data_IF_425649836760
#
_entry.id   IF_425649836760
#
_cell.length_a   1.000
_cell.length_b   1.000
_cell.length_c   1.000
_cell.angle_alpha   90.00
_cell.angle_beta   90.00
_cell.angle_gamma   90.00
#
_symmetry.space_group_name_H-M   'P 1'
#
loop_
_entity.id
_entity.type
_entity.pdbx_description
1 polymer ?
#
# COMPACT_ATOMS: atom_id res chain seq x y z
N UNK A 1 -21.01 -10.14 -11.60
CA UNK A 1 -20.14 -8.74 -10.70
C UNK A 1 -19.31 -9.58 -10.66
N UNK A 2 -18.53 -8.60 -10.83
CA UNK A 2 -16.57 -8.88 -10.83
C UNK A 2 -16.94 -8.06 -9.32
N UNK A 3 -15.73 -8.33 -8.41
CA UNK A 3 -15.40 -7.58 -7.09
C UNK A 3 -14.01 -7.38 -6.33
N UNK A 4 -13.72 -7.02 -5.88
CA UNK A 4 -12.22 -6.86 -4.86
C UNK A 4 -12.47 -6.51 -4.00
N UNK A 5 -11.18 -6.66 -2.92
CA UNK A 5 -11.55 -6.42 -1.64
C UNK A 5 -10.48 -5.27 -1.25
N UNK A 6 -10.86 -4.45 -0.55
CA UNK A 6 -10.01 -2.88 0.32
C UNK A 6 -9.45 -3.47 1.21
N UNK A 7 -7.92 -3.28 1.43
CA UNK A 7 -7.33 -3.41 2.71
C UNK A 7 -7.09 -2.68 3.73
N UNK A 8 -5.65 -2.65 4.53
CA UNK A 8 -5.75 -1.55 5.38
C UNK A 8 -5.12 -0.37 5.10
N UNK A 9 -4.83 0.76 6.12
CA UNK A 9 -3.78 1.52 5.79
C UNK A 9 -2.53 1.70 6.46
N UNK A 10 -2.65 1.59 7.73
CA UNK A 10 -1.74 1.65 8.59
C UNK A 10 -1.30 0.15 9.33
N UNK A 11 -0.02 -0.54 8.91
CA UNK A 11 0.19 -1.93 9.89
C UNK A 11 1.33 -1.60 9.88
N UNK A 12 1.79 -2.12 10.83
CA UNK A 12 3.74 -2.54 11.13
C UNK A 12 4.16 -3.52 10.35
N UNK A 13 5.20 -3.74 9.88
CA UNK A 13 5.70 -4.57 8.85
C UNK A 13 5.25 -6.02 9.27
N UNK A 14 5.62 -6.09 10.39
CA UNK A 14 5.45 -8.14 10.95
C UNK A 14 4.02 -8.36 10.98
N UNK A 15 3.28 -7.79 10.94
CA UNK A 15 1.90 -7.98 10.82
C UNK A 15 1.19 -7.61 9.25
N UNK A 16 2.07 -7.48 7.94
CA UNK A 16 1.52 -7.28 7.24
C UNK A 16 1.36 -8.57 6.23
N UNK A 17 2.16 -9.95 6.50
CA UNK A 17 1.87 -10.89 6.09
C UNK A 17 0.31 -11.89 6.74
N UNK A 18 0.49 -11.81 8.02
CA UNK A 18 -1.29 -11.82 8.72
C UNK A 18 -2.31 -10.81 7.51
N UNK A 19 -2.08 -9.97 7.28
CA UNK A 19 -3.22 -9.08 6.49
C UNK A 19 -3.60 -9.63 5.42
N UNK A 20 -2.50 -10.02 4.86
CA UNK A 20 -2.13 -10.93 2.95
C UNK A 20 -2.98 -12.46 3.34
N UNK A 21 -2.67 -13.40 4.54
CA UNK A 21 -3.00 -14.65 4.56
C UNK A 21 -4.91 -14.42 5.04
N UNK A 22 -4.94 -13.76 5.91
CA UNK A 22 -6.44 -13.81 6.18
C UNK A 22 -7.42 -12.69 5.09
N UNK A 23 -6.97 -12.32 4.07
CA UNK A 23 -7.84 -11.73 3.37
C UNK A 23 -7.82 -12.91 2.31
N UNK A 24 -6.69 -13.92 1.75
CA UNK A 24 -7.24 -14.79 0.99
C UNK A 24 -7.81 -15.60 1.93
N UNK A 25 -7.89 -16.27 3.26
CA UNK A 25 -8.52 -17.22 3.76
C UNK A 25 -9.95 -17.00 3.85
N UNK A 26 -10.58 -15.84 3.63
CA UNK A 26 -12.11 -15.05 4.34
C UNK A 26 -12.66 -14.59 3.19
N UNK A 27 -11.53 -14.27 2.21
CA UNK A 27 -11.90 -13.09 1.06
C UNK A 27 -11.72 -14.47 -0.04
N UNK A 28 -11.83 -15.30 -0.10
CA UNK A 28 -11.77 -16.39 -1.07
C UNK A 28 -10.82 -16.24 -2.51
N UNK A 29 -9.47 -16.26 -2.16
CA UNK A 29 -8.83 -15.21 -3.14
C UNK A 29 -8.95 -14.34 -4.15
N UNK A 30 -10.24 -13.14 -3.52
CA UNK A 30 -10.75 -11.93 -4.62
C UNK A 30 -9.16 -11.05 -4.91
N UNK A 31 -9.22 -10.20 -5.89
CA UNK A 31 -8.27 -9.54 -5.87
C UNK A 31 -7.64 -8.47 -4.57
N UNK A 32 -7.23 -8.30 -4.46
CA UNK A 32 -6.84 -7.41 -2.83
C UNK A 32 -6.26 -6.08 -3.31
N UNK A 33 -6.82 -5.21 -2.97
CA UNK A 33 -6.46 -3.94 -3.14
C UNK A 33 -6.20 -2.87 -1.81
N UNK A 34 -5.03 -2.49 -1.44
CA UNK A 34 -4.16 -1.94 -0.15
C UNK A 34 -4.22 -0.53 -0.63
N UNK A 35 -4.20 0.18 0.10
CA UNK A 35 -3.98 1.51 0.52
C UNK A 35 -2.45 1.57 1.35
N UNK A 36 -1.23 1.50 0.79
CA UNK A 36 -0.15 1.19 1.59
C UNK A 36 0.42 0.07 1.93
N UNK A 37 0.43 -0.74 3.04
CA UNK A 37 0.33 0.42 4.33
C UNK A 37 1.72 1.01 4.49
N UNK A 38 1.11 1.74 5.41
CA UNK A 38 2.36 2.46 6.19
C UNK A 38 2.49 1.90 7.30
N UNK A 39 4.34 1.78 7.32
CA UNK A 39 4.87 1.17 8.11
C UNK A 39 5.14 1.57 9.17
N UNK A 40 5.12 3.05 9.29
CA UNK A 40 5.10 3.69 10.85
C UNK A 40 4.46 5.53 10.21
N UNK A 41 4.01 5.77 12.14
CA UNK A 41 3.07 7.11 11.81
C UNK A 41 4.31 8.20 12.26
N UNK A 42 4.93 7.59 12.26
CA UNK A 42 6.27 9.29 12.74
C UNK A 42 7.01 10.22 11.62
N UNK A 43 6.46 9.94 10.19
CA UNK A 43 7.36 10.53 9.14
C UNK A 43 6.16 10.95 8.41
N UNK A 44 5.00 12.07 9.18
CA UNK A 44 4.42 12.81 8.16
C UNK A 44 4.90 13.97 7.34
N UNK A 45 4.74 13.61 6.14
CA UNK A 45 5.68 14.70 4.80
C UNK A 45 6.24 13.41 3.58
N UNK A 46 6.20 12.54 4.41
CA UNK A 46 6.92 11.42 4.00
C UNK A 46 6.22 10.15 3.63
N UNK A 47 5.01 10.04 3.94
CA UNK A 47 4.42 8.67 3.68
C UNK A 47 4.02 7.77 3.03
N UNK A 48 4.96 8.52 1.31
CA UNK A 48 5.09 7.99 0.58
C UNK A 48 6.09 6.76 0.48
N UNK A 49 7.11 7.21 1.57
CA UNK A 49 8.39 6.19 1.98
C UNK A 49 7.82 5.16 3.06
N UNK A 50 7.13 5.64 3.75
CA UNK A 50 6.62 4.43 5.29
C UNK A 50 5.64 3.44 4.45
N UNK A 51 4.86 3.91 3.75
CA UNK A 51 4.01 2.84 2.82
C UNK A 51 4.47 2.64 1.58
N UNK A 52 5.23 2.76 0.74
CA UNK A 52 5.78 2.39 0.12
C UNK A 52 6.95 1.23 0.08
N UNK A 53 7.34 0.78 1.45
CA UNK A 53 8.24 -0.12 1.89
C UNK A 53 7.18 -1.01 2.37
N UNK A 54 5.65 -1.19 2.73
CA UNK A 54 4.25 -2.03 3.07
C UNK A 54 3.89 -2.36 1.86
N UNK A 55 3.80 -1.33 0.78
CA UNK A 55 3.27 -1.56 -0.26
C UNK A 55 3.83 -2.87 -1.34
N UNK A 56 5.34 -2.82 -1.57
CA UNK A 56 5.98 -3.73 -1.73
C UNK A 56 6.38 -5.12 -1.23
N UNK A 57 5.90 -5.09 0.20
CA UNK A 57 5.94 -6.10 0.97
C UNK A 57 4.61 -6.88 0.86
N UNK A 58 3.57 -6.03 1.04
CA UNK A 58 2.14 -6.80 0.85
C UNK A 58 1.47 -7.53 -0.88
N UNK A 59 2.58 -6.26 -1.92
CA UNK A 59 2.48 -6.78 -3.22
C UNK A 59 3.00 -7.98 -3.74
N UNK A 60 4.39 -8.41 -2.90
CA UNK A 60 5.27 -9.32 -2.97
C UNK A 60 4.13 -10.48 -1.96
N UNK A 61 3.82 -10.02 -1.12
CA UNK A 61 2.69 -11.74 -0.43
C UNK A 61 1.63 -11.97 -1.13
N UNK A 62 0.95 -10.97 -2.28
CA UNK A 62 0.03 -11.15 -3.04
C UNK A 62 -1.20 -10.29 -3.46
N UNK A 63 -0.84 -8.72 -2.95
CA UNK A 63 -2.17 -7.92 -3.28
C UNK A 63 -1.85 -7.52 -4.77
N UNK A 64 -3.18 -7.23 -5.31
CA UNK A 64 -3.40 -7.42 -6.85
C UNK A 64 -2.80 -5.89 -7.04
N UNK A 65 -3.60 -5.66 -6.74
CA UNK A 65 -3.55 -3.37 -6.86
C UNK A 65 -2.99 -2.91 -5.28
N UNK A 66 -2.18 -2.10 -5.64
CA UNK A 66 -1.73 -0.28 -4.60
C UNK A 66 -2.08 0.83 -5.12
N UNK A 67 -3.25 1.13 -3.94
CA UNK A 67 -3.73 2.44 -3.89
C UNK A 67 -2.22 3.55 -3.03
N UNK A 68 -1.79 4.36 -4.48
CA UNK A 68 -0.82 5.45 -3.84
C UNK A 68 -0.85 6.28 -2.66
N UNK A 69 -0.11 6.73 -1.89
CA UNK A 69 0.33 7.34 -0.87
C UNK A 69 0.98 8.53 -1.25
N UNK A 70 0.91 10.18 -1.00
CA UNK A 70 1.58 11.16 -1.65
C UNK A 70 2.62 11.33 -0.53
N UNK A 71 3.24 12.75 -0.15
CA UNK A 71 4.09 12.99 0.81
C UNK A 71 2.83 13.98 1.14
N UNK A 72 1.88 14.25 0.93
CA UNK A 72 0.69 15.06 1.56
C UNK A 72 -0.15 14.77 2.13
N UNK A 73 0.21 12.98 2.08
CA UNK A 73 -0.56 12.36 3.20
C UNK A 73 -0.78 12.72 4.26
N UNK A 74 -1.86 13.03 5.28
CA UNK A 74 -2.01 13.27 6.75
C UNK A 74 -1.92 15.03 7.01
N UNK A 75 -1.05 15.98 5.61
CA UNK A 75 -1.22 16.82 5.53
C UNK A 75 -1.94 18.18 4.79
N UNK A 76 -2.65 17.52 4.00
CA UNK A 76 -2.74 17.88 2.57
C UNK A 76 -3.66 17.42 1.61
N UNK A 77 -4.39 18.67 0.67
CA UNK A 77 -4.22 17.81 -0.88
C UNK A 77 -3.38 18.24 -1.87
N UNK A 78 -2.83 16.92 -1.80
CA UNK A 78 -1.53 16.84 -3.11
C UNK A 78 -1.49 17.87 -4.20
N UNK A 79 -0.75 18.39 -4.87
CA UNK A 79 -0.04 19.33 -5.77
C UNK A 79 0.27 18.41 -7.07
N UNK A 80 0.47 18.52 -8.05
CA UNK A 80 1.32 17.97 -9.35
C UNK A 80 2.28 17.43 -8.53
N UNK A 81 3.09 17.93 -8.69
CA UNK A 81 4.51 17.00 -7.66
C UNK A 81 4.42 16.08 -6.95
N UNK A 82 3.81 16.26 -6.05
CA UNK A 82 3.41 15.17 -4.63
C UNK A 82 2.71 14.05 -5.47
N UNK A 83 1.76 14.21 -6.13
CA UNK A 83 1.14 12.97 -7.28
C UNK A 83 2.06 12.58 -8.15
N UNK A 84 3.08 13.03 -8.83
CA UNK A 84 4.07 12.68 -9.71
C UNK A 84 4.75 11.19 -8.45
N UNK A 85 5.30 11.83 -7.38
CA UNK A 85 6.09 11.49 -6.18
C UNK A 85 5.53 9.84 -6.19
N UNK A 86 4.39 10.20 -5.77
CA UNK A 86 3.48 9.06 -4.99
C UNK A 86 3.45 7.57 -6.13
N UNK A 87 2.93 8.64 -7.47
CA UNK A 87 3.19 7.44 -8.54
C UNK A 87 4.48 6.54 -8.83
N UNK A 88 5.31 7.10 -8.89
CA UNK A 88 6.77 6.79 -9.12
C UNK A 88 6.75 5.87 -7.91
N UNK A 89 7.05 6.53 -6.89
CA UNK A 89 7.43 5.61 -5.44
C UNK A 89 6.33 3.69 -5.55
N UNK A 90 4.92 4.14 -5.77
CA UNK A 90 4.33 3.03 -5.87
C UNK A 90 4.59 2.20 -7.30
N UNK A 91 4.97 2.44 -8.61
CA UNK A 91 5.47 1.86 -9.27
C UNK A 91 6.71 0.99 -9.34
N UNK A 92 7.91 1.71 -8.41
CA UNK A 92 9.43 1.33 -7.72
C UNK A 92 8.28 -0.24 -6.68
N UNK A 93 7.38 0.31 -6.04
CA UNK A 93 6.93 -0.61 -4.95
C UNK A 93 6.22 -1.94 -5.52
N UNK A 94 5.54 -1.71 -6.82
CA UNK A 94 4.73 -2.42 -7.04
C UNK A 94 5.53 -3.86 -8.06
N UNK A 95 6.87 -3.63 -8.16
CA UNK A 95 8.17 -4.46 -9.34
C UNK A 95 8.76 -5.26 -8.22
N UNK A 96 8.69 -5.53 -7.34
CA UNK A 96 9.90 -6.59 -6.25
C UNK A 96 9.66 -8.12 -7.27
N UNK A 97 8.98 -8.46 -7.96
CA UNK A 97 9.13 -9.62 -8.46
C UNK A 97 9.91 -9.59 -9.95
N UNK A 98 11.26 -9.26 -9.47
CA UNK A 98 12.20 -9.33 -10.22
C UNK A 98 13.14 -10.74 -9.93
#
# INVERSE_FOLDING_TARGET
MQVMIEGPGHVPMQMIRRNMTEELEHCHEAPFYTLGPLTTDIAPGYDHFTSGIGAAMIGWFGCAMLCYVTPKEHLGLPNKEDVKQGLITYKIAATPRI
#
